data_IF_047000127892
#
_entry.id   IF_047000127892
#
_cell.length_a   1.000
_cell.length_b   1.000
_cell.length_c   1.000
_cell.angle_alpha   90.00
_cell.angle_beta   90.00
_cell.angle_gamma   90.00
#
_symmetry.space_group_name_H-M   'P 1'
#
loop_
_entity.id
_entity.type
_entity.pdbx_description
1 polymer ?
#
# COMPACT_ATOMS: atom_id res chain seq x y z
N UNK A 1 70.92 -14.66 23.90
CA UNK A 1 70.00 -13.46 23.30
C UNK A 1 68.89 -14.43 22.58
N UNK A 2 67.86 -14.18 23.59
CA UNK A 2 66.50 -14.35 22.57
C UNK A 2 65.72 -13.50 22.55
N UNK A 3 65.38 -13.53 20.77
CA UNK A 3 63.80 -12.55 20.57
C UNK A 3 62.80 -13.37 20.58
N UNK A 4 61.88 -12.68 21.59
CA UNK A 4 60.67 -12.77 21.51
C UNK A 4 60.13 -12.11 20.34
N UNK A 5 59.27 -13.07 19.19
CA UNK A 5 58.68 -12.16 18.60
C UNK A 5 56.83 -12.19 19.04
N UNK A 6 56.33 -11.01 19.67
CA UNK A 6 54.87 -11.00 19.64
C UNK A 6 53.69 -11.30 18.63
N UNK A 7 53.34 -12.35 18.38
CA UNK A 7 51.94 -12.50 17.56
C UNK A 7 50.53 -11.43 17.64
N UNK A 8 50.75 -10.68 17.05
CA UNK A 8 49.28 -9.46 17.70
C UNK A 8 48.29 -9.92 16.45
N UNK A 9 47.08 -10.75 17.89
CA UNK A 9 45.92 -11.23 17.20
C UNK A 9 45.31 -10.25 16.52
N UNK A 10 45.13 -10.28 15.21
CA UNK A 10 43.83 -9.33 14.13
C UNK A 10 42.35 -9.98 14.89
N UNK A 11 41.90 -9.01 15.91
CA UNK A 11 40.39 -9.22 16.04
C UNK A 11 39.74 -9.01 14.68
N UNK A 12 38.94 -10.27 14.20
CA UNK A 12 38.41 -10.01 13.39
C UNK A 12 36.89 -9.57 13.69
N UNK A 13 36.58 -8.07 13.73
CA UNK A 13 35.35 -7.28 13.71
C UNK A 13 34.15 -8.26 13.06
N UNK A 14 33.57 -9.65 13.72
CA UNK A 14 32.02 -10.03 13.07
C UNK A 14 31.07 -9.45 13.07
N UNK A 15 30.85 -8.53 12.43
CA UNK A 15 29.30 -7.75 12.16
C UNK A 15 28.28 -8.63 12.95
N UNK A 16 27.73 -8.76 13.93
CA UNK A 16 26.74 -10.00 14.29
C UNK A 16 25.13 -9.02 13.41
N UNK A 17 24.79 -9.30 12.35
CA UNK A 17 23.82 -8.83 11.19
C UNK A 17 21.96 -9.26 12.09
N UNK A 18 22.70 -9.87 13.12
CA UNK A 18 21.29 -10.68 13.66
C UNK A 18 21.10 -9.89 15.26
N UNK A 19 21.75 -9.02 15.78
CA UNK A 19 21.16 -8.51 17.25
C UNK A 19 19.58 -7.89 17.19
N UNK A 20 19.00 -9.28 17.82
CA UNK A 20 17.52 -8.68 18.30
C UNK A 20 17.14 -7.33 18.84
N UNK A 21 16.71 -6.90 17.94
CA UNK A 21 16.13 -5.06 19.15
C UNK A 21 14.88 -5.66 19.69
N UNK A 22 14.85 -6.00 20.79
CA UNK A 22 13.64 -6.53 21.85
C UNK A 22 14.08 -5.10 22.20
N UNK A 23 12.92 -4.15 21.74
CA UNK A 23 12.15 -2.82 22.50
C UNK A 23 11.12 -3.27 22.16
N UNK A 24 9.79 -3.09 23.55
CA UNK A 24 8.44 -3.09 23.35
C UNK A 24 7.92 -1.15 23.14
N UNK A 25 7.54 -1.22 22.26
CA UNK A 25 7.19 0.19 21.56
C UNK A 25 5.74 -0.55 21.21
N UNK A 26 4.94 -0.77 22.38
CA UNK A 26 3.14 -1.47 22.27
C UNK A 26 2.54 0.15 22.34
N UNK A 27 2.03 0.08 20.61
CA UNK A 27 1.29 1.10 20.26
C UNK A 27 -0.07 0.99 20.30
N UNK A 28 -0.77 -0.11 21.13
CA UNK A 28 -1.98 -0.15 21.05
C UNK A 28 -2.52 0.55 20.26
N UNK A 29 -3.21 0.71 19.30
CA UNK A 29 -3.70 1.05 17.92
C UNK A 29 -5.70 -0.10 18.47
N UNK A 30 -6.14 0.22 19.51
CA UNK A 30 -7.32 0.16 20.08
C UNK A 30 -8.34 0.93 18.57
N UNK A 31 -8.76 -0.40 17.72
CA UNK A 31 -9.77 0.11 16.79
C UNK A 31 -10.11 -0.41 17.05
N UNK A 32 -11.71 -0.01 18.20
CA UNK A 32 -12.66 -0.58 18.39
C UNK A 32 -13.30 0.98 17.81
N UNK A 33 -13.84 0.98 16.58
CA UNK A 33 -14.81 1.62 16.23
C UNK A 33 -15.71 1.31 14.66
N UNK A 34 -16.65 1.17 14.59
CA UNK A 34 -17.68 0.49 13.22
C UNK A 34 -17.11 1.75 12.31
N UNK A 35 -16.21 1.71 12.09
CA UNK A 35 -15.52 2.90 11.03
C UNK A 35 -16.77 2.54 9.50
N UNK A 36 -17.68 2.88 9.25
CA UNK A 36 -18.22 2.99 7.73
C UNK A 36 -17.13 4.21 7.16
N UNK A 37 -16.23 3.21 6.34
CA UNK A 37 -15.48 4.01 5.44
C UNK A 37 -16.62 5.02 4.76
N UNK A 38 -16.63 6.24 5.18
CA UNK A 38 -16.76 7.54 3.80
C UNK A 38 -16.12 7.43 2.69
N UNK A 39 -16.95 7.00 1.55
CA UNK A 39 -15.58 6.98 0.42
C UNK A 39 -15.71 8.44 0.25
N UNK A 40 -16.26 9.13 -0.07
CA UNK A 40 -16.08 10.43 -0.08
C UNK A 40 -14.70 11.00 0.68
N UNK A 41 -14.44 10.47 1.94
CA UNK A 41 -13.24 10.68 3.06
C UNK A 41 -11.94 10.41 2.63
N UNK A 42 -12.05 8.66 2.05
CA UNK A 42 -10.96 8.21 1.49
C UNK A 42 -9.77 8.96 0.81
N UNK A 43 -10.46 9.89 -0.31
CA UNK A 43 -9.62 10.40 -0.67
C UNK A 43 -8.95 11.90 -0.33
N UNK A 44 -9.30 11.87 1.15
CA UNK A 44 -9.27 13.31 1.64
C UNK A 44 -7.79 13.79 2.12
N UNK A 45 -7.38 12.84 2.35
CA UNK A 45 -6.11 12.60 2.56
C UNK A 45 -4.70 11.66 2.23
N UNK A 46 -3.55 12.17 2.68
CA UNK A 46 -2.46 10.54 2.04
C UNK A 46 -2.70 9.33 2.88
N UNK A 47 -2.89 9.43 4.39
CA UNK A 47 -3.18 8.66 5.37
C UNK A 47 -4.35 7.70 5.37
N UNK A 48 -5.78 8.41 4.77
CA UNK A 48 -6.92 8.08 4.45
C UNK A 48 -6.97 6.80 3.78
N UNK A 49 -6.19 7.15 2.17
CA UNK A 49 -6.06 6.72 0.82
C UNK A 49 -4.82 5.45 1.24
N UNK A 50 -3.98 5.79 2.56
CA UNK A 50 -3.60 4.07 2.51
C UNK A 50 -4.16 3.37 3.50
N UNK A 51 -4.90 3.90 4.10
CA UNK A 51 -6.09 2.95 4.76
C UNK A 51 -7.22 2.26 3.92
N UNK A 52 -7.23 2.83 2.93
CA UNK A 52 -7.65 2.39 1.85
C UNK A 52 -7.62 1.32 1.39
N UNK A 53 -6.27 1.39 0.81
CA UNK A 53 -5.17 0.60 0.02
C UNK A 53 -4.55 -0.63 1.25
N UNK A 54 -4.37 -0.96 1.90
CA UNK A 54 -4.48 -1.59 3.09
C UNK A 54 -5.40 -2.27 3.07
N UNK A 55 -6.87 -2.26 3.25
CA UNK A 55 -7.89 -2.78 3.46
C UNK A 55 -8.51 -3.56 2.17
N UNK A 56 -8.08 -2.70 0.71
CA UNK A 56 -7.79 -3.52 -0.42
C UNK A 56 -6.92 -5.10 -0.15
N UNK A 57 -5.68 -4.32 0.04
CA UNK A 57 -4.69 -5.46 0.09
C UNK A 57 -5.39 -6.76 0.93
N UNK A 58 -5.33 -6.56 2.11
CA UNK A 58 -6.28 -7.20 3.24
C UNK A 58 -7.40 -8.71 2.32
N UNK A 59 -8.18 -7.89 1.55
CA UNK A 59 -9.38 -8.30 0.70
C UNK A 59 -8.38 -9.13 -0.36
N UNK A 60 -7.30 -9.28 -0.58
CA UNK A 60 -6.43 -9.50 -1.51
C UNK A 60 -6.45 -8.96 -3.05
N UNK A 61 -6.92 -7.99 -3.32
CA UNK A 61 -7.21 -7.25 -4.58
C UNK A 61 -6.27 -7.09 -4.87
N UNK A 62 -4.97 -6.48 -4.03
CA UNK A 62 -4.19 -6.00 -4.48
C UNK A 62 -2.84 -6.68 -3.82
N UNK A 63 -1.65 -6.62 -4.42
CA UNK A 63 -0.51 -6.92 -3.63
C UNK A 63 -0.13 -6.07 -2.80
N UNK A 64 0.75 -7.02 -1.66
CA UNK A 64 1.63 -5.92 -0.41
C UNK A 64 2.34 -5.07 -1.26
N UNK A 65 3.32 -5.71 -2.60
CA UNK A 65 4.08 -4.49 -3.20
C UNK A 65 3.25 -3.64 -3.71
N UNK A 66 2.35 -3.42 -4.22
CA UNK A 66 1.38 -2.08 -5.07
C UNK A 66 0.88 -1.52 -3.60
N UNK A 67 0.80 -1.47 -2.53
CA UNK A 67 0.72 -0.79 -1.29
C UNK A 67 2.15 -0.36 -1.01
N UNK A 68 3.10 -1.16 -0.80
CA UNK A 68 4.44 -0.69 -0.56
C UNK A 68 5.10 0.32 -1.48
N UNK A 69 4.94 0.42 -2.81
CA UNK A 69 5.65 1.26 -3.92
C UNK A 69 4.70 2.47 -3.82
N UNK A 70 3.24 2.62 -3.61
CA UNK A 70 2.58 4.06 -3.15
C UNK A 70 3.06 4.68 -1.81
N UNK A 71 3.74 3.73 -0.87
CA UNK A 71 4.45 4.13 0.28
C UNK A 71 5.65 5.07 0.11
N UNK A 72 6.26 4.28 -0.94
CA UNK A 72 7.68 5.12 -1.23
C UNK A 72 7.61 5.83 -1.89
N UNK A 73 6.52 6.35 -2.91
CA UNK A 73 6.61 7.49 -3.22
C UNK A 73 5.94 8.43 -2.47
N UNK A 74 4.90 8.43 -1.35
CA UNK A 74 4.87 8.81 0.04
C UNK A 74 6.07 9.41 0.50
N UNK A 75 7.33 8.64 0.91
CA UNK A 75 8.32 8.87 1.77
C UNK A 75 8.79 9.64 1.33
N UNK A 76 9.31 9.33 -0.26
CA UNK A 76 10.27 10.19 -1.59
C UNK A 76 9.49 11.42 -1.71
N UNK A 77 8.20 11.76 -1.52
CA UNK A 77 7.85 13.15 -1.42
C UNK A 77 7.99 13.87 -0.06
N UNK A 78 7.58 13.40 0.85
CA UNK A 78 8.14 13.89 1.78
C UNK A 78 9.48 14.03 2.66
N UNK A 79 10.28 13.56 2.00
CA UNK A 79 12.02 13.77 2.12
C UNK A 79 12.27 15.21 1.16
N UNK A 80 11.33 15.26 0.37
CA UNK A 80 11.29 16.62 -0.74
C UNK A 80 10.81 18.02 -0.05
N UNK A 81 9.67 17.64 1.05
CA UNK A 81 9.58 18.51 2.13
C UNK A 81 7.92 18.56 1.20
N UNK A 82 7.41 18.24 0.16
CA UNK A 82 6.22 17.96 -0.34
C UNK A 82 5.24 16.92 0.06
N UNK A 83 4.12 17.14 0.07
CA UNK A 83 3.12 16.50 0.84
C UNK A 83 2.13 16.22 -0.51
N UNK A 84 2.57 14.18 -0.38
CA UNK A 84 1.84 14.15 -2.53
C UNK A 84 0.56 14.35 -2.01
N UNK A 85 -0.25 14.35 -3.06
CA UNK A 85 -1.68 14.21 -3.35
C UNK A 85 -2.37 12.64 -3.12
N UNK A 86 -3.41 12.50 -2.41
CA UNK A 86 -3.51 11.34 -2.44
C UNK A 86 -4.31 10.64 -3.18
N UNK A 87 -4.84 11.22 -4.67
CA UNK A 87 -4.91 10.74 -5.69
C UNK A 87 -3.46 10.29 -6.40
N UNK A 88 -2.43 10.78 -6.22
CA UNK A 88 -1.19 10.37 -6.66
C UNK A 88 -0.53 8.89 -5.98
N UNK A 89 -1.03 8.63 -4.52
CA UNK A 89 -0.65 6.93 -3.78
C UNK A 89 -1.62 6.18 -4.33
N UNK A 90 -2.96 6.69 -4.58
CA UNK A 90 -3.82 5.53 -5.14
C UNK A 90 -3.37 5.56 -6.78
N UNK A 91 -2.99 6.03 -7.18
CA UNK A 91 -2.77 5.82 -8.62
C UNK A 91 -1.24 5.11 -9.14
N UNK A 92 -0.49 5.03 -8.37
CA UNK A 92 0.90 4.49 -7.95
C UNK A 92 0.47 2.91 -7.73
N UNK A 93 0.00 3.03 -6.59
CA UNK A 93 -0.28 1.51 -5.94
C UNK A 93 -1.04 0.96 -7.33
N UNK A 94 -2.50 1.51 -7.88
CA UNK A 94 -2.75 0.58 -9.31
C UNK A 94 -2.07 0.87 -10.89
N UNK A 95 -0.97 1.33 -10.77
CA UNK A 95 0.01 1.63 -11.92
C UNK A 95 0.98 0.24 -11.36
N UNK A 96 1.45 0.01 -9.70
CA UNK A 96 2.01 -1.16 -9.66
C UNK A 96 1.48 -2.63 -9.89
N UNK A 97 0.12 -2.33 -9.63
CA UNK A 97 -0.68 -3.49 -9.93
C UNK A 97 -1.10 -3.93 -11.07
N UNK A 98 -1.28 -2.82 -12.40
CA UNK A 98 -1.30 -3.53 -13.38
C UNK A 98 -0.01 -3.89 -14.35
N UNK A 99 1.46 -2.96 -13.81
CA UNK A 99 3.09 -3.90 -13.97
C UNK A 99 2.60 -4.80 -13.99
N UNK A 100 2.36 -5.39 -12.37
CA UNK A 100 2.03 -7.11 -12.28
C UNK A 100 1.31 -8.07 -12.52
N UNK A 101 0.71 -7.39 -13.64
CA UNK A 101 -0.11 -8.03 -14.37
C UNK A 101 0.41 -8.36 -16.29
N UNK A 102 1.47 -7.31 -16.07
CA UNK A 102 2.12 -7.27 -17.26
C UNK A 102 1.64 -5.87 -18.44
N UNK A 103 0.68 -5.55 -17.59
CA UNK A 103 0.22 -3.76 -18.53
C UNK A 103 2.01 -2.91 -17.96
N UNK A 104 2.51 -1.81 -18.96
CA UNK A 104 3.34 -1.03 -18.93
C UNK A 104 3.01 0.55 -18.66
N UNK A 105 1.55 0.11 -18.88
CA UNK A 105 0.56 1.60 -18.53
C UNK A 105 -0.29 1.77 -17.98
N UNK A 106 -1.30 3.04 -17.30
CA UNK A 106 -2.68 2.95 -17.47
C UNK A 106 -3.45 3.75 -17.91
N UNK A 107 -4.66 3.45 -18.79
CA UNK A 107 -5.45 4.42 -19.43
C UNK A 107 -5.93 4.89 -18.28
N UNK A 108 -5.82 6.41 -18.20
CA UNK A 108 -6.91 7.13 -16.95
C UNK A 108 -8.14 7.14 -17.49
N UNK A 109 -8.12 7.55 -19.14
CA UNK A 109 -10.07 7.87 -19.87
C UNK A 109 -10.52 6.24 -19.09
N UNK A 110 -9.90 4.78 -19.50
CA UNK A 110 -10.99 3.79 -19.07
C UNK A 110 -10.76 3.49 -18.02
N UNK A 111 -9.82 3.62 -17.10
CA UNK A 111 -9.71 4.02 -15.80
C UNK A 111 -11.06 4.36 -15.18
N UNK A 112 -11.21 5.90 -15.49
CA UNK A 112 -12.59 6.58 -14.32
C UNK A 112 -13.71 5.94 -15.32
N UNK A 113 -13.96 5.36 -16.52
CA UNK A 113 -14.95 5.23 -17.18
C UNK A 113 -15.48 3.56 -16.78
N UNK A 114 -14.55 2.99 -17.07
CA UNK A 114 -15.05 1.08 -16.61
C UNK A 114 -13.33 0.76 -15.73
N UNK A 115 -13.71 1.15 -14.60
CA UNK A 115 -12.43 0.72 -13.40
C UNK A 115 -12.67 -0.74 -13.29
N UNK A 116 -13.89 -1.31 -13.84
CA UNK A 116 -13.77 -2.72 -13.14
C UNK A 116 -13.05 -3.81 -14.25
N UNK A 117 -13.01 -3.20 -15.49
CA UNK A 117 -12.52 -3.95 -16.59
C UNK A 117 -10.96 -3.60 -16.56
N UNK A 118 -10.87 -2.10 -16.51
CA UNK A 118 -9.45 -1.95 -16.74
C UNK A 118 -8.90 -2.68 -15.72
N UNK A 119 -8.85 -2.53 -14.38
CA UNK A 119 -8.14 -3.02 -13.36
C UNK A 119 -8.35 -4.35 -12.73
N UNK A 120 -9.50 -5.10 -13.36
CA UNK A 120 -10.35 -6.27 -13.30
C UNK A 120 -10.17 -6.65 -11.78
N UNK A 121 -10.59 -5.49 -10.94
CA UNK A 121 -10.97 -5.65 -9.30
C UNK A 121 -12.31 -4.98 -9.28
N UNK A 122 -13.00 -6.11 -8.29
CA UNK A 122 -12.17 -7.33 -7.42
C UNK A 122 -11.91 -8.21 -8.60
N UNK A 123 -11.31 -9.33 -7.89
CA UNK A 123 -11.15 -10.80 -8.46
C UNK A 123 -12.24 -11.03 -8.85
N UNK A 124 -12.62 -11.71 -10.06
CA UNK A 124 -14.11 -12.56 -10.25
C UNK A 124 -14.16 -13.39 -8.80
N UNK A 125 -13.09 -14.26 -8.67
CA UNK A 125 -13.33 -15.22 -7.66
C UNK A 125 -13.22 -14.83 -6.54
N UNK A 126 -13.39 -13.73 -5.27
CA UNK A 126 -13.86 -13.25 -4.96
C UNK A 126 -14.92 -12.76 -4.65
N UNK A 127 -16.18 -12.98 -5.72
CA UNK A 127 -17.52 -13.03 -5.69
C UNK A 127 -18.23 -13.91 -5.43
N UNK A 128 -17.30 -14.98 -5.01
CA UNK A 128 -17.99 -16.29 -4.19
C UNK A 128 -18.11 -16.66 -2.98
N UNK A 129 -19.56 -16.57 -2.56
CA UNK A 129 -19.69 -15.78 -0.98
C UNK A 129 -18.89 -17.70 -0.33
N UNK A 130 -17.79 -17.30 0.31
CA UNK A 130 -17.82 -18.36 1.58
C UNK A 130 -18.89 -18.48 2.06
N UNK A 131 -19.60 -19.62 2.13
CA UNK A 131 -20.42 -20.17 3.43
C UNK A 131 -19.51 -20.48 4.61
N UNK A 132 -19.26 -19.12 5.03
CA UNK A 132 -18.54 -19.53 6.70
C UNK A 132 -18.66 -17.64 7.34
N UNK A 133 -19.75 -18.29 8.42
CA UNK A 133 -20.07 -17.17 9.32
C UNK A 133 -19.01 -16.47 9.84
N UNK A 134 -17.98 -15.76 9.15
CA UNK A 134 -17.41 -14.96 9.92
C UNK A 134 -17.63 -13.43 9.84
N UNK A 135 -18.51 -12.81 11.20
CA UNK A 135 -19.23 -11.59 10.85
C UNK A 135 -18.31 -10.29 10.31
N UNK A 136 -17.88 -10.18 9.32
CA UNK A 136 -16.93 -9.00 9.04
C UNK A 136 -17.76 -8.88 7.55
N UNK A 137 -18.67 -7.44 7.65
CA UNK A 137 -19.64 -7.45 6.94
C UNK A 137 -18.81 -7.57 5.23
N UNK A 138 -18.29 -7.93 3.96
CA UNK A 138 -17.62 -7.42 3.18
C UNK A 138 -17.98 -6.94 2.04
N UNK A 139 -19.58 -6.61 2.55
CA UNK A 139 -20.83 -6.14 1.67
C UNK A 139 -20.59 -3.97 2.00
N UNK A 140 -19.70 -3.47 2.86
CA UNK A 140 -19.02 -2.27 3.30
C UNK A 140 -17.98 -2.13 2.84
N UNK A 141 -17.13 -3.13 2.26
CA UNK A 141 -15.88 -2.99 1.63
C UNK A 141 -15.77 -1.73 0.46
N UNK A 142 -15.00 -0.40 0.34
CA UNK A 142 -15.23 0.37 -1.05
C UNK A 142 -14.31 -0.38 -1.96
N UNK A 143 -15.46 -0.63 -3.26
CA UNK A 143 -14.48 -1.24 -4.09
C UNK A 143 -14.17 -0.12 -5.04
N UNK A 144 -12.97 -0.83 -5.81
CA UNK A 144 -12.33 0.29 -7.05
C UNK A 144 -13.03 1.10 -7.61
N UNK A 145 -14.38 0.58 -8.23
CA UNK A 145 -15.12 1.19 -8.99
C UNK A 145 -15.68 2.41 -8.29
N UNK A 146 -16.71 2.32 -7.09
CA UNK A 146 -17.12 3.27 -6.68
C UNK A 146 -16.01 4.30 -6.39
N UNK A 147 -15.09 3.97 -5.88
CA UNK A 147 -13.77 4.89 -5.27
C UNK A 147 -13.49 5.72 -6.60
N UNK A 148 -13.65 5.04 -7.69
CA UNK A 148 -12.70 6.20 -8.91
C UNK A 148 -14.01 6.68 -9.79
N UNK A 149 -15.22 5.95 -9.10
CA UNK A 149 -16.35 7.08 -10.02
C UNK A 149 -16.35 8.75 -9.20
N UNK A 150 -15.87 8.79 -7.87
CA UNK A 150 -15.58 9.50 -6.97
C UNK A 150 -14.54 10.53 -7.78
N UNK A 151 -13.21 10.35 -8.48
CA UNK A 151 -12.15 10.87 -9.14
C UNK A 151 -12.36 11.66 -9.52
N UNK A 152 -12.70 12.99 -9.64
CA UNK A 152 -12.12 13.86 -10.73
C UNK A 152 -10.27 14.45 -10.94
N UNK A 153 -9.97 14.29 -12.07
CA UNK A 153 -9.11 14.44 -12.60
C UNK A 153 -8.77 15.88 -12.86
N UNK A 154 -7.92 16.38 -12.06
CA UNK A 154 -7.54 17.84 -12.52
C UNK A 154 -7.51 18.50 -13.39
N UNK A 155 -7.79 19.61 -13.92
CA UNK A 155 -7.55 20.36 -14.88
C UNK A 155 -6.27 20.24 -16.14
N UNK A 156 -5.38 20.25 -15.61
CA UNK A 156 -3.98 19.84 -16.16
C UNK A 156 -3.69 18.00 -16.48
N UNK A 157 -5.11 17.41 -15.88
CA UNK A 157 -4.62 15.68 -16.66
C UNK A 157 -5.81 15.33 -17.31
N UNK A 158 -6.56 16.53 -17.65
CA UNK A 158 -7.56 16.21 -18.68
C UNK A 158 -6.92 16.63 -20.23
N UNK A 159 -7.49 15.65 -20.87
CA UNK A 159 -7.11 15.64 -22.44
C UNK A 159 -7.98 15.66 -22.98
#
# INVERSE_FOLDING_TARGET
>A
MSRSRSHTRKSDHQIDLFAENTGPETSTVTATGDTTLDINDLLSSPDKTEVLLVHWQQAEWIRPLDVGFARLIRELSEEQGERPHPLVLLLAALVSHQVGRGHVCVDLGNLLTDPGNTLSLPPEESVQEPLTDSGTNERDRPKPADVLALVTLPECLSI
#
